data_IF_081761878418
#
_entry.id   IF_081761878418
#
_cell.length_a   1.000
_cell.length_b   1.000
_cell.length_c   1.000
_cell.angle_alpha   90.00
_cell.angle_beta   90.00
_cell.angle_gamma   90.00
#
_symmetry.space_group_name_H-M   'P 1'
#
loop_
_entity.id
_entity.type
_entity.pdbx_description
1 polymer ?
#
# COMPACT_ATOMS: atom_id res chain seq x y z
N UNK A 1 -3.06 2.53 -19.87
CA UNK A 1 -4.32 1.52 -19.12
C UNK A 1 -4.10 1.54 -17.45
N UNK A 2 -5.18 1.00 -16.80
CA UNK A 2 -5.42 0.71 -15.43
C UNK A 2 -4.53 -1.13 -15.19
N UNK A 3 -3.89 -1.41 -13.84
CA UNK A 3 -3.50 -2.22 -13.85
C UNK A 3 -4.73 -3.49 -13.87
N UNK A 4 -5.84 -2.93 -12.75
CA UNK A 4 -6.75 -3.72 -12.47
C UNK A 4 -7.77 -4.33 -14.20
N UNK A 5 -7.31 -3.26 -15.07
CA UNK A 5 -8.10 -3.51 -16.26
C UNK A 5 -6.55 -4.31 -17.68
N UNK A 6 -6.24 -4.44 -17.00
CA UNK A 6 -4.52 -5.45 -17.72
C UNK A 6 -4.97 -6.63 -17.13
N UNK A 7 -5.08 -6.86 -15.76
CA UNK A 7 -5.24 -8.56 -15.56
C UNK A 7 -6.98 -8.51 -15.96
N UNK A 8 -7.76 -7.79 -16.03
CA UNK A 8 -9.41 -8.23 -16.36
C UNK A 8 -8.81 -8.54 -17.70
N UNK A 9 -8.36 -7.82 -18.36
CA UNK A 9 -8.74 -8.55 -19.95
C UNK A 9 -7.40 -9.91 -20.52
N UNK A 10 -5.99 -9.66 -19.39
CA UNK A 10 -5.26 -10.85 -19.78
C UNK A 10 -5.88 -11.79 -20.57
N UNK A 11 -5.17 -12.62 -21.22
CA UNK A 11 -5.51 -13.68 -22.20
C UNK A 11 -4.68 -14.74 -21.99
N UNK A 12 -4.59 -16.01 -22.78
CA UNK A 12 -3.56 -17.07 -22.12
C UNK A 12 -1.98 -17.37 -21.99
N UNK A 13 -2.26 -16.02 -23.07
CA UNK A 13 -0.50 -15.54 -23.33
C UNK A 13 -0.07 -15.74 -22.07
N UNK A 14 1.11 -16.17 -21.15
CA UNK A 14 2.14 -16.49 -20.80
C UNK A 14 2.45 -14.85 -20.65
N UNK A 15 2.88 -14.04 -19.67
CA UNK A 15 4.23 -12.98 -19.62
C UNK A 15 5.18 -13.38 -19.79
N UNK A 16 6.22 -12.78 -20.63
CA UNK A 16 7.79 -13.11 -20.89
C UNK A 16 8.32 -11.90 -19.81
N UNK A 17 9.22 -12.26 -19.07
CA UNK A 17 10.00 -11.28 -18.69
C UNK A 17 11.03 -10.59 -19.50
N UNK A 18 12.03 -9.96 -19.12
CA UNK A 18 12.92 -9.60 -19.84
C UNK A 18 14.19 -10.78 -20.10
N UNK A 19 14.28 -11.25 -19.11
CA UNK A 19 15.18 -12.40 -18.76
C UNK A 19 15.26 -13.80 -19.39
N UNK A 20 14.03 -13.61 -20.17
CA UNK A 20 13.24 -14.84 -21.28
C UNK A 20 12.46 -15.94 -20.21
N UNK A 21 12.11 -15.36 -19.00
CA UNK A 21 11.42 -16.38 -18.15
C UNK A 21 9.51 -16.30 -18.45
N UNK A 22 8.88 -17.19 -18.44
CA UNK A 22 7.52 -17.10 -18.75
C UNK A 22 7.32 -17.13 -17.33
N UNK A 23 6.04 -16.35 -16.59
CA UNK A 23 5.56 -16.25 -15.60
C UNK A 23 4.02 -16.74 -15.85
N UNK A 24 3.81 -17.43 -14.71
CA UNK A 24 2.07 -17.57 -14.51
C UNK A 24 1.51 -16.51 -14.74
N UNK A 25 0.58 -16.78 -15.67
CA UNK A 25 -0.19 -15.41 -16.06
C UNK A 25 -1.41 -14.92 -14.97
N UNK A 26 -1.44 -13.70 -15.22
CA UNK A 26 -2.50 -12.95 -14.33
C UNK A 26 -3.43 -13.11 -14.55
N UNK A 27 -4.38 -13.70 -15.91
CA UNK A 27 -5.55 -14.39 -16.50
C UNK A 27 -5.69 -15.52 -15.82
N UNK A 28 -5.70 -16.36 -15.36
CA UNK A 28 -6.28 -16.66 -13.85
C UNK A 28 -6.51 -15.97 -12.99
N UNK A 29 -6.83 -14.97 -12.21
CA UNK A 29 -7.42 -14.09 -11.64
C UNK A 29 -8.00 -13.29 -12.08
N UNK A 30 -8.37 -13.50 -13.83
CA UNK A 30 -9.11 -11.89 -14.19
C UNK A 30 -10.68 -11.65 -14.16
N UNK A 31 -11.06 -13.07 -13.75
CA UNK A 31 -12.80 -13.45 -13.33
C UNK A 31 -13.13 -12.57 -11.97
N UNK A 32 -11.55 -13.15 -11.07
CA UNK A 32 -11.93 -12.67 -9.48
C UNK A 32 -11.64 -10.56 -9.59
N UNK A 33 -11.01 -10.55 -10.33
CA UNK A 33 -10.66 -8.89 -10.47
C UNK A 33 -12.01 -8.34 -11.07
N UNK A 34 -12.73 -8.75 -12.44
CA UNK A 34 -14.03 -8.77 -12.88
C UNK A 34 -14.87 -8.46 -11.64
N UNK A 35 -15.12 -9.88 -10.70
CA UNK A 35 -16.47 -9.85 -9.83
C UNK A 35 -15.99 -9.59 -8.76
N UNK A 36 -14.91 -8.35 -8.36
CA UNK A 36 -14.96 -8.06 -7.19
C UNK A 36 -15.39 -6.64 -7.00
N UNK A 37 -16.18 -6.73 -6.05
CA UNK A 37 -17.20 -5.57 -5.61
C UNK A 37 -16.43 -3.88 -4.98
N UNK A 38 -15.29 -4.09 -4.65
CA UNK A 38 -14.82 -2.83 -4.26
C UNK A 38 -13.34 -3.03 -4.96
N UNK A 39 -13.37 -1.89 -5.79
CA UNK A 39 -12.63 -1.95 -6.22
C UNK A 39 -11.48 -0.27 -6.56
N UNK A 40 -10.20 -0.14 -5.52
CA UNK A 40 -10.13 0.79 -4.89
C UNK A 40 -8.72 1.57 -5.98
N UNK A 41 -8.50 2.51 -6.12
CA UNK A 41 -7.31 2.85 -6.76
C UNK A 41 -6.92 4.16 -5.47
N UNK A 42 -5.90 4.29 -5.42
CA UNK A 42 -5.12 5.48 -4.53
C UNK A 42 -4.50 6.39 -5.46
N UNK A 43 -4.95 7.77 -4.41
CA UNK A 43 -4.40 8.73 -5.47
C UNK A 43 -3.18 9.26 -4.69
N UNK A 44 -2.01 9.86 -5.25
CA UNK A 44 -0.79 10.34 -5.02
C UNK A 44 -0.63 11.07 -3.13
N UNK A 45 -1.64 11.76 -3.40
CA UNK A 45 -1.89 12.05 -1.79
C UNK A 45 -2.24 11.23 -0.67
N UNK A 46 -3.14 9.90 -1.04
CA UNK A 46 -3.21 9.25 -0.70
C UNK A 46 -2.23 7.83 0.23
N UNK A 47 -1.31 7.94 -1.20
CA UNK A 47 -0.23 7.12 -1.23
C UNK A 47 0.74 7.74 -0.35
N UNK A 48 1.21 9.05 -0.30
CA UNK A 48 2.10 9.85 0.82
C UNK A 48 1.70 9.42 1.98
N UNK A 49 0.31 9.86 2.88
CA UNK A 49 -0.23 9.73 3.55
C UNK A 49 -0.32 8.37 4.56
N UNK A 50 -0.52 7.39 3.88
CA UNK A 50 -0.43 6.04 4.23
C UNK A 50 1.16 5.28 4.22
N UNK A 51 1.90 6.31 3.64
CA UNK A 51 3.39 5.27 3.57
C UNK A 51 3.97 6.25 4.65
N UNK A 52 3.71 7.40 5.10
CA UNK A 52 3.92 8.41 6.34
C UNK A 52 3.40 7.98 7.93
N UNK A 53 2.37 7.27 7.64
CA UNK A 53 1.69 6.85 8.64
C UNK A 53 1.58 5.31 9.34
N UNK A 54 2.57 4.49 8.08
CA UNK A 54 3.18 3.38 8.13
C UNK A 54 4.79 3.14 8.61
N UNK A 55 5.33 4.04 8.11
CA UNK A 55 6.59 4.08 8.33
C UNK A 55 6.94 5.61 9.45
N UNK A 56 6.61 6.27 9.42
CA UNK A 56 7.23 7.63 10.13
C UNK A 56 6.62 7.31 11.45
N UNK A 57 5.31 6.58 11.39
CA UNK A 57 4.34 6.54 12.82
C UNK A 57 3.95 5.45 12.95
N UNK A 58 4.91 4.37 13.07
CA UNK A 58 4.55 2.73 13.13
C UNK A 58 4.02 2.45 14.04
N UNK A 59 4.68 2.85 15.79
CA UNK A 59 4.16 2.78 16.67
C UNK A 59 2.83 2.87 16.92
N UNK A 60 2.14 3.55 16.37
CA UNK A 60 0.70 4.52 16.39
C UNK A 60 -0.12 3.34 16.01
N UNK A 61 0.03 3.26 14.36
CA UNK A 61 -0.24 2.03 13.46
C UNK A 61 -0.53 0.87 14.10
N UNK A 62 0.46 0.33 14.96
CA UNK A 62 1.09 -1.03 15.61
C UNK A 62 -0.27 -0.94 17.01
N UNK A 63 -0.47 0.24 17.55
CA UNK A 63 -1.02 0.59 18.99
C UNK A 63 -2.64 0.69 18.06
N UNK A 64 -3.16 -0.10 17.33
CA UNK A 64 -4.98 0.63 16.61
C UNK A 64 -4.70 -0.88 15.58
N UNK A 65 -3.94 -1.84 15.97
CA UNK A 65 -4.13 -3.15 14.89
C UNK A 65 -5.72 -4.22 15.38
N UNK A 66 -6.06 -3.37 16.61
CA UNK A 66 -7.38 -4.17 16.63
C UNK A 66 -8.53 -3.47 16.36
N UNK A 67 -8.31 -2.42 15.79
CA UNK A 67 -9.23 -1.22 14.49
C UNK A 67 -9.28 -1.77 13.21
N UNK A 68 -7.91 -2.17 12.65
CA UNK A 68 -8.07 -2.58 11.06
C UNK A 68 -8.37 -3.79 11.08
N UNK A 69 -9.32 -3.17 9.84
CA UNK A 69 -10.41 -4.51 9.24
C UNK A 69 -10.16 -4.47 7.21
N UNK A 70 -10.61 -5.46 6.76
CA UNK A 70 -10.82 -5.38 5.71
C UNK A 70 -12.24 -4.89 5.29
N UNK A 71 -12.74 -3.66 4.33
CA UNK A 71 -13.99 -3.10 4.28
C UNK A 71 -14.81 -4.04 3.49
N UNK A 72 -14.27 -5.32 2.82
CA UNK A 72 -15.32 -5.96 2.08
C UNK A 72 -14.69 -7.36 1.89
N UNK A 73 -15.11 -8.44 1.77
CA UNK A 73 -14.35 -9.76 1.80
C UNK A 73 -13.56 -9.96 0.30
N UNK A 74 -13.88 -9.17 -0.33
CA UNK A 74 -13.21 -8.82 -1.33
C UNK A 74 -12.79 -7.05 -1.92
N UNK A 75 -11.53 -6.94 -2.06
CA UNK A 75 -10.64 -5.75 -2.59
C UNK A 75 -9.85 -6.13 -3.59
N UNK A 76 -10.27 -4.95 -4.58
CA UNK A 76 -8.78 -4.68 -5.06
C UNK A 76 -8.11 -3.01 -4.61
N UNK A 77 -7.01 -3.13 -4.47
CA UNK A 77 -6.18 -2.01 -4.46
C UNK A 77 -5.17 -1.85 -5.20
N UNK A 78 -5.07 -0.33 -5.88
CA UNK A 78 -4.17 -0.27 -7.26
C UNK A 78 -3.26 1.68 -6.93
N UNK A 79 -2.01 1.12 -7.00
CA UNK A 79 -1.22 2.36 -6.80
C UNK A 79 0.06 2.92 -8.10
N UNK A 80 0.26 3.75 -8.05
CA UNK A 80 1.65 3.96 -8.74
C UNK A 80 3.07 4.09 -7.92
N UNK A 81 3.65 3.27 -8.53
CA UNK A 81 4.65 2.77 -7.51
C UNK A 81 5.70 4.16 -7.89
N UNK A 82 6.16 4.59 -8.98
CA UNK A 82 6.97 5.88 -8.85
C UNK A 82 6.40 6.89 -7.84
N UNK A 83 4.87 7.28 -7.52
CA UNK A 83 4.26 7.80 -6.11
C UNK A 83 4.86 7.51 -4.68
N UNK A 84 4.41 5.78 -4.69
CA UNK A 84 5.06 5.09 -3.64
C UNK A 84 6.50 5.11 -3.23
N UNK A 85 7.52 4.93 -4.24
CA UNK A 85 8.71 5.11 -4.30
C UNK A 85 9.62 6.61 -3.78
N UNK A 86 8.51 7.66 -4.17
CA UNK A 86 8.69 8.76 -4.30
C UNK A 86 8.28 9.30 -2.78
N UNK A 87 7.78 8.57 -2.06
CA UNK A 87 7.12 8.44 -0.57
C UNK A 87 7.77 8.41 0.06
N UNK A 88 8.01 6.98 0.22
CA UNK A 88 9.78 6.59 0.87
C UNK A 88 11.00 7.23 1.06
N UNK A 89 11.41 7.68 -0.08
CA UNK A 89 12.60 8.42 0.12
C UNK A 89 12.28 9.90 0.79
N UNK A 90 10.94 10.06 0.76
CA UNK A 90 10.96 11.48 1.55
C UNK A 90 10.86 11.21 2.95
N UNK A 91 11.10 9.73 3.65
CA UNK A 91 11.19 9.11 4.82
C UNK A 91 12.85 8.72 5.31
N UNK A 92 13.47 9.40 5.88
CA UNK A 92 15.09 9.44 6.20
C UNK A 92 15.46 7.91 6.03
N UNK A 93 14.84 6.87 7.50
CA UNK A 93 14.70 5.43 7.16
C UNK A 93 15.02 4.56 6.00
N UNK A 94 13.62 5.00 5.41
CA UNK A 94 13.65 4.22 4.14
C UNK A 94 14.30 4.72 2.91
N UNK A 95 14.99 5.77 2.62
CA UNK A 95 15.75 6.34 1.66
C UNK A 95 16.16 5.10 0.80
N UNK A 96 16.65 4.40 1.73
CA UNK A 96 17.66 2.86 0.33
C UNK A 96 16.94 1.66 0.11
N UNK A 97 15.40 1.96 0.99
CA UNK A 97 14.42 1.16 0.28
C UNK A 97 14.79 0.24 -1.20
N UNK A 98 14.44 -0.90 -1.55
CA UNK A 98 14.97 -1.43 -3.09
C UNK A 98 13.95 -0.90 -3.69
N UNK A 99 13.75 -0.61 -4.90
CA UNK A 99 12.84 -0.09 -5.34
C UNK A 99 12.90 -0.72 -6.88
N UNK A 100 11.56 -1.45 -7.33
CA UNK A 100 11.77 -2.52 -8.65
C UNK A 100 11.57 -0.76 -9.70
N UNK A 101 12.83 -0.56 -10.24
CA UNK A 101 12.76 0.08 -12.05
C UNK A 101 12.13 -0.80 -12.79
N UNK A 102 11.33 -1.80 -12.69
CA UNK A 102 10.46 -2.41 -13.88
C UNK A 102 8.95 -1.58 -13.34
N UNK A 103 8.74 -2.20 -12.14
CA UNK A 103 6.96 -1.86 -11.80
C UNK A 103 6.77 -0.28 -12.35
N UNK A 104 5.38 -0.05 -13.29
CA UNK A 104 5.13 1.10 -13.19
C UNK A 104 4.11 1.07 -12.51
N UNK A 105 2.83 0.10 -12.11
CA UNK A 105 1.71 0.02 -10.86
C UNK A 105 1.61 -1.19 -10.18
N UNK A 106 1.27 -0.83 -9.05
CA UNK A 106 1.36 -2.26 -8.04
C UNK A 106 0.05 -2.65 -7.60
N UNK A 107 -0.94 -3.65 -8.10
CA UNK A 107 -1.88 -3.93 -7.28
C UNK A 107 -2.32 -4.99 -6.62
N UNK A 108 -3.07 -5.44 -5.39
CA UNK A 108 -3.31 -6.22 -4.71
C UNK A 108 -4.96 -6.68 -4.55
N UNK A 109 -5.10 -7.89 -4.85
CA UNK A 109 -6.26 -8.42 -4.78
C UNK A 109 -6.28 -9.43 -3.00
N UNK A 110 -7.48 -8.70 -2.85
CA UNK A 110 -7.30 -9.19 -1.40
C UNK A 110 -8.77 -10.11 -0.81
N UNK A 111 -8.55 -10.99 -0.31
CA UNK A 111 -9.67 -12.09 -0.24
C UNK A 111 -9.33 -12.51 1.75
N UNK A 112 -10.68 -11.89 2.02
CA UNK A 112 -11.10 -11.75 3.34
C UNK A 112 -12.16 -12.90 3.95
N UNK A 113 -12.35 -12.58 5.53
CA UNK A 113 -13.26 -13.21 6.26
C UNK A 113 -14.62 -12.04 6.56
N UNK A 114 -15.54 -12.70 6.56
CA UNK A 114 -16.61 -11.21 7.13
C UNK A 114 -16.55 -10.35 7.85
N UNK A 115 -15.57 -10.70 8.93
CA UNK A 115 -14.65 -9.77 9.91
C UNK A 115 -13.51 -8.90 9.09
N UNK A 116 -13.11 -9.32 8.17
CA UNK A 116 -12.31 -8.25 7.56
C UNK A 116 -10.79 -8.06 8.35
N UNK A 117 -10.77 -9.71 9.06
CA UNK A 117 -9.61 -9.61 9.90
C UNK A 117 -8.73 -11.10 9.79
N UNK A 118 -8.90 -11.85 8.78
CA UNK A 118 -8.09 -12.67 8.36
C UNK A 118 -8.23 -12.64 7.25
N UNK A 119 -7.29 -13.27 6.05
CA UNK A 119 -7.19 -13.19 4.85
C UNK A 119 -5.99 -13.87 4.08
N UNK A 120 -6.45 -13.56 2.82
CA UNK A 120 -4.80 -13.72 1.77
C UNK A 120 -5.14 -12.38 1.06
N UNK A 121 -3.86 -11.95 0.45
CA UNK A 121 -3.33 -11.22 -0.66
C UNK A 121 -2.55 -11.86 -1.43
N UNK A 122 -3.03 -11.19 -2.70
CA UNK A 122 -1.74 -11.51 -3.94
C UNK A 122 -1.50 -10.00 -4.56
N UNK A 123 -0.51 -10.29 -4.82
CA UNK A 123 0.43 -9.12 -5.34
C UNK A 123 0.05 -9.36 -7.23
N UNK A 124 -0.11 -7.94 -7.56
CA UNK A 124 0.26 -7.89 -9.10
C UNK A 124 0.53 -6.74 -9.49
N UNK A 125 1.57 -6.49 -10.52
CA UNK A 125 2.05 -5.56 -11.18
C UNK A 125 2.06 -5.28 -12.81
N UNK A 126 2.45 -4.08 -13.34
CA UNK A 126 2.42 -3.92 -14.75
C UNK A 126 3.69 -3.33 -14.55
N UNK A 127 4.43 -4.01 -15.88
CA UNK A 127 5.90 -3.29 -16.49
C UNK A 127 5.54 -2.18 -17.21
N UNK A 128 6.33 -1.18 -18.10
CA UNK A 128 6.52 -0.52 -18.87
C UNK A 128 5.63 -1.18 -20.81
N UNK A 129 5.74 -2.55 -20.50
CA UNK A 129 5.28 -2.92 -21.79
C UNK A 129 3.64 -3.29 -21.63
N UNK A 130 2.54 -2.55 -20.81
CA UNK A 130 2.00 -2.71 -20.14
C UNK A 130 1.02 -3.94 -20.33
N UNK A 131 2.29 -5.04 -20.19
CA UNK A 131 1.60 -6.65 -19.42
C UNK A 131 1.30 -6.47 -17.86
N UNK A 132 0.26 -7.61 -17.77
CA UNK A 132 0.30 -7.65 -16.19
C UNK A 132 0.89 -8.57 -15.60
N UNK A 133 1.90 -8.91 -14.57
CA UNK A 133 2.03 -9.80 -13.58
C UNK A 133 1.47 -10.36 -12.60
N UNK A 134 1.70 -11.40 -12.14
CA UNK A 134 1.77 -11.74 -10.99
C UNK A 134 3.14 -12.55 -9.68
N UNK A 135 2.35 -11.69 -8.73
CA UNK A 135 4.11 -12.08 -7.68
C UNK A 135 4.11 -13.76 -7.49
N UNK A 136 4.48 -13.95 -7.30
CA UNK A 136 4.98 -15.40 -6.45
C UNK A 136 4.80 -15.67 -5.09
N UNK A 137 4.38 -14.64 -4.31
CA UNK A 137 4.16 -14.89 -3.03
C UNK A 137 3.11 -14.60 -2.74
N UNK A 138 1.49 -15.13 -1.97
CA UNK A 138 1.00 -15.53 -1.32
C UNK A 138 1.33 -14.76 0.09
N UNK A 139 0.59 -13.59 0.51
CA UNK A 139 0.27 -12.98 1.89
C UNK A 139 -0.81 -13.09 2.73
N UNK A 140 -0.41 -14.95 3.57
CA UNK A 140 -1.67 -14.17 4.52
C UNK A 140 -1.78 -13.90 5.99
N UNK A 141 -2.89 -12.88 6.15
CA UNK A 141 -2.89 -12.33 7.54
C UNK A 141 -3.71 -12.47 8.45
N UNK A 142 -3.49 -12.27 9.46
CA UNK A 142 -4.43 -12.41 11.08
C UNK A 142 -4.00 -11.50 11.51
N UNK A 143 -4.80 -10.40 11.79
CA UNK A 143 -5.00 -9.21 12.73
C UNK A 143 -5.07 -9.60 14.39
N UNK A 144 -5.98 -10.82 14.55
CA UNK A 144 -5.95 -11.24 15.66
C UNK A 144 -5.02 -12.06 16.65
N UNK A 145 -4.25 -12.38 15.30
CA UNK A 145 -3.02 -13.62 16.68
C UNK A 145 -1.81 -13.18 15.74
N UNK A 146 -1.12 -13.73 16.51
CA UNK A 146 0.50 -13.06 15.68
C UNK A 146 0.79 -15.04 14.71
N UNK A 147 1.32 -14.38 13.18
CA UNK A 147 0.95 -16.01 12.95
C UNK A 147 2.83 -16.38 12.67
N UNK A 148 3.63 -15.32 13.33
CA UNK A 148 5.27 -15.47 13.04
C UNK A 148 5.33 -15.93 11.35
N UNK A 149 6.14 -15.20 11.21
CA UNK A 149 6.80 -15.74 9.77
C UNK A 149 7.54 -16.77 9.27
N UNK A 150 6.67 -17.91 9.83
CA UNK A 150 7.32 -19.27 9.09
C UNK A 150 6.84 -18.36 7.51
N UNK A 151 8.59 -18.18 6.61
CA UNK A 151 8.88 -18.37 5.26
C UNK A 151 8.47 -19.99 4.99
N UNK A 152 7.64 -20.66 4.85
CA UNK A 152 7.46 -22.22 4.26
C UNK A 152 8.16 -22.05 3.15
N UNK A 153 8.94 -20.89 2.31
CA UNK A 153 10.08 -20.83 1.25
C UNK A 153 10.60 -22.10 2.01
N UNK A 154 11.16 -22.27 2.82
CA UNK A 154 12.11 -22.95 2.92
C UNK A 154 11.68 -24.37 2.77
N UNK A 155 10.36 -24.98 3.15
CA UNK A 155 10.16 -26.57 2.83
C UNK A 155 9.50 -26.78 1.38
N UNK A 156 9.12 -25.11 0.48
CA UNK A 156 8.84 -25.61 -0.87
C UNK A 156 10.63 -25.37 -1.95
N UNK A 157 11.67 -24.75 -1.07
CA UNK A 157 12.73 -24.76 -2.22
C UNK A 157 13.67 -25.63 -1.42
N UNK A 158 13.29 -26.99 -0.53
CA UNK A 158 14.14 -27.68 -0.37
C UNK A 158 15.07 -27.58 1.05
N UNK A 159 14.91 -26.34 1.76
CA UNK A 159 15.61 -26.50 3.30
C UNK A 159 16.42 -25.29 3.02
N UNK A 160 16.51 -24.54 1.93
CA UNK A 160 17.45 -23.26 1.91
C UNK A 160 17.00 -21.85 2.80
N UNK A 161 17.69 -21.84 4.41
CA UNK A 161 17.48 -20.54 4.91
C UNK A 161 17.51 -19.49 4.58
N UNK A 162 16.16 -18.80 4.14
CA UNK A 162 16.30 -17.86 3.31
C UNK A 162 16.79 -16.21 4.18
N UNK A 163 17.72 -15.54 4.64
CA UNK A 163 17.81 -14.63 5.54
C UNK A 163 17.07 -13.47 4.40
N UNK A 164 15.86 -13.51 5.17
CA UNK A 164 15.44 -11.67 4.25
C UNK A 164 15.32 -10.98 5.58
N UNK A 165 16.53 -9.67 5.07
CA UNK A 165 16.78 -8.63 5.77
C UNK A 165 15.11 -7.52 5.41
N UNK A 166 14.71 -8.07 6.81
CA UNK A 166 13.46 -7.44 7.05
C UNK A 166 13.80 -5.96 7.59
N UNK A 167 13.22 -4.55 7.30
CA UNK A 167 13.42 -3.46 8.11
C UNK A 167 13.13 -3.39 9.40
N UNK A 168 14.92 -3.31 9.88
CA UNK A 168 15.32 -3.55 11.13
C UNK A 168 14.41 -2.56 12.24
N UNK A 169 12.90 -2.22 12.17
CA UNK A 169 12.13 -1.51 12.57
C UNK A 169 11.58 -1.95 13.87
N UNK A 170 11.78 -2.25 15.39
CA UNK A 170 10.69 -2.71 15.93
C UNK A 170 9.42 -2.31 15.85
N UNK A 171 8.80 -1.26 15.35
CA UNK A 171 7.14 -1.52 15.19
C UNK A 171 6.71 -2.16 13.31
N UNK A 172 7.48 -2.09 12.71
CA UNK A 172 7.48 -3.25 11.43
C UNK A 172 7.35 -4.64 11.88
N UNK A 173 8.38 -4.94 12.43
CA UNK A 173 8.78 -5.97 13.18
C UNK A 173 7.18 -6.84 13.87
N UNK A 174 6.48 -5.96 14.57
CA UNK A 174 4.99 -5.87 15.32
C UNK A 174 3.66 -6.18 13.87
N UNK A 175 3.78 -5.54 13.07
CA UNK A 175 3.00 -5.65 12.09
C UNK A 175 3.20 -6.41 11.20
N UNK A 176 4.69 -6.58 11.14
CA UNK A 176 4.66 -8.11 9.95
C UNK A 176 4.82 -9.62 10.94
N UNK A 177 4.29 -9.73 11.95
CA UNK A 177 4.55 -10.94 12.92
C UNK A 177 2.60 -11.27 13.04
N UNK A 178 2.25 -10.37 12.11
CA UNK A 178 0.85 -10.58 11.67
C UNK A 178 0.23 -11.04 10.44
N UNK A 179 1.05 -11.42 9.77
CA UNK A 179 1.88 -11.76 8.16
C UNK A 179 2.58 -13.16 8.02
N UNK A 180 2.47 -13.77 7.07
CA UNK A 180 3.14 -14.95 6.32
C UNK A 180 3.13 -14.83 4.97
N UNK A 181 4.19 -15.35 4.63
CA UNK A 181 4.69 -14.95 3.00
C UNK A 181 4.56 -16.50 2.29
N UNK A 182 3.82 -16.96 1.62
CA UNK A 182 4.29 -18.24 1.31
C UNK A 182 3.79 -18.76 -0.42
N UNK A 183 4.86 -19.16 -0.75
CA UNK A 183 5.05 -19.82 -2.22
C UNK A 183 3.49 -20.32 -3.01
N UNK A 184 2.82 -19.62 -3.92
CA UNK A 184 1.95 -19.96 -4.22
C UNK A 184 2.02 -21.50 -5.21
N UNK A 185 1.43 -22.43 -4.66
CA UNK A 185 1.18 -23.67 -6.01
C UNK A 185 1.50 -23.59 -7.00
N UNK A 186 1.11 -22.54 -7.43
CA UNK A 186 0.91 -22.43 -9.25
C UNK A 186 2.05 -22.31 -9.56
N UNK A 187 2.99 -21.28 -8.54
CA UNK A 187 4.22 -20.83 -9.30
C UNK A 187 5.06 -22.10 -8.87
N UNK A 188 5.54 -22.80 -7.48
CA UNK A 188 6.15 -23.99 -7.25
C UNK A 188 6.12 -24.87 -8.25
N UNK A 189 5.00 -25.16 -8.94
CA UNK A 189 5.02 -25.84 -10.54
C UNK A 189 5.87 -25.62 -11.20
N UNK A 190 5.53 -24.24 -11.50
CA UNK A 190 6.87 -23.42 -12.89
C UNK A 190 7.56 -23.29 -12.45
N UNK A 191 8.45 -23.36 -10.97
CA UNK A 191 9.81 -23.30 -10.85
C UNK A 191 10.34 -24.41 -10.88
N UNK A 192 9.85 -25.72 -10.55
CA UNK A 192 9.90 -27.28 -10.56
C UNK A 192 10.47 -27.32 -12.52
N UNK A 193 9.31 -26.94 -13.41
CA UNK A 193 9.58 -26.98 -14.80
C UNK A 193 10.18 -26.19 -15.26
N UNK A 194 10.34 -24.84 -15.03
CA UNK A 194 11.34 -24.17 -15.56
C UNK A 194 12.70 -24.19 -15.40
N UNK A 195 13.51 -25.41 -14.58
CA UNK A 195 14.78 -25.66 -14.53
C UNK A 195 15.43 -25.15 -14.15
N UNK A 196 15.00 -23.78 -13.01
CA UNK A 196 15.73 -22.65 -12.41
C UNK A 196 16.67 -23.75 -11.12
N UNK A 197 18.14 -23.30 -10.68
CA UNK A 197 18.94 -23.76 -10.00
C UNK A 197 18.06 -23.18 -8.18
N UNK A 198 18.25 -23.20 -7.44
CA UNK A 198 18.24 -22.91 -6.14
C UNK A 198 18.17 -21.63 -5.72
N UNK A 199 19.66 -21.11 -6.17
CA UNK A 199 20.07 -20.04 -5.81
C UNK A 199 19.34 -18.83 -7.19
N UNK A 200 18.95 -19.05 -8.16
CA UNK A 200 18.57 -17.94 -9.26
C UNK A 200 16.53 -18.03 -8.59
N UNK A 201 16.24 -19.18 -7.67
CA UNK A 201 14.53 -19.41 -7.13
C UNK A 201 15.03 -18.70 -6.03
N UNK A 202 15.40 -18.36 -5.31
CA UNK A 202 16.09 -18.22 -4.29
C UNK A 202 16.75 -16.33 -4.93
N UNK A 203 17.10 -15.97 -5.11
CA UNK A 203 17.08 -14.33 -5.26
C UNK A 203 16.06 -14.19 -5.74
N UNK A 204 15.05 -14.63 -6.89
CA UNK A 204 14.14 -13.68 -7.05
C UNK A 204 12.55 -13.90 -6.13
N UNK A 205 12.38 -14.94 -5.19
CA UNK A 205 11.99 -14.94 -4.38
C UNK A 205 12.17 -13.69 -3.04
N UNK A 206 13.60 -13.37 -2.72
CA UNK A 206 14.25 -12.52 -2.03
C UNK A 206 13.41 -10.88 -2.47
N UNK A 207 13.65 -10.90 -3.82
CA UNK A 207 13.14 -9.22 -4.78
C UNK A 207 11.90 -9.56 -4.45
N UNK A 208 10.61 -10.42 -4.65
CA UNK A 208 9.55 -10.65 -4.15
C UNK A 208 8.93 -9.93 -3.36
N UNK A 209 9.66 -10.87 -2.01
CA UNK A 209 9.71 -10.80 -0.47
C UNK A 209 9.21 -9.31 -0.16
N UNK A 210 11.48 -8.75 -0.53
CA UNK A 210 11.10 -7.61 -0.10
C UNK A 210 10.00 -6.61 -0.33
N UNK A 211 10.08 -6.74 -1.51
CA UNK A 211 8.82 -5.45 -2.41
C UNK A 211 7.71 -5.48 -1.54
N UNK A 212 7.14 -7.30 -1.47
CA UNK A 212 5.53 -7.35 -1.05
C UNK A 212 5.76 -7.21 0.26
N UNK A 213 6.87 -7.32 1.28
CA UNK A 213 6.62 -6.95 2.86
C UNK A 213 6.77 -5.52 3.29
N UNK A 214 7.13 -4.61 2.43
CA UNK A 214 7.07 -3.10 2.30
C UNK A 214 6.09 -2.82 1.67
N UNK A 215 5.12 -3.35 1.28
CA UNK A 215 3.36 -3.00 0.81
C UNK A 215 2.69 -3.09 1.97
N UNK A 216 3.02 -4.29 2.84
CA UNK A 216 1.81 -4.55 3.98
C UNK A 216 1.79 -3.25 5.00
N UNK A 217 2.68 -2.82 5.63
CA UNK A 217 2.78 -1.25 6.37
C UNK A 217 1.71 -0.80 6.15
N UNK A 218 1.84 -0.08 4.86
CA UNK A 218 1.10 0.28 4.26
C UNK A 218 -0.35 0.75 3.43
N UNK A 219 -0.71 -0.79 3.56
CA UNK A 219 -2.21 -1.40 3.36
C UNK A 219 -2.59 -2.03 4.89
N UNK A 220 -2.02 -2.00 5.80
CA UNK A 220 -2.41 -1.63 7.12
C UNK A 220 -2.80 -0.13 7.21
N UNK A 221 -1.64 0.87 7.02
CA UNK A 221 -2.25 2.18 7.35
C UNK A 221 -3.70 2.89 6.40
N UNK A 222 -3.79 2.11 5.11
CA UNK A 222 -5.06 2.48 4.38
C UNK A 222 -6.02 1.43 5.24
N UNK A 223 -6.56 0.82 5.57
CA UNK A 223 -7.44 -0.16 6.31
C UNK A 223 -7.51 1.25 7.43
N UNK A 224 -6.46 1.42 8.24
CA UNK A 224 -6.58 1.84 9.62
C UNK A 224 -7.74 3.53 9.09
N UNK A 225 -7.24 3.87 8.30
CA UNK A 225 -7.73 4.85 7.75
C UNK A 225 -9.39 4.91 6.72
N UNK A 226 -9.68 3.42 6.98
CA UNK A 226 -11.16 3.51 6.28
C UNK A 226 -11.90 3.20 7.41
N UNK A 227 -11.24 2.61 8.58
CA UNK A 227 -12.17 2.74 10.06
C UNK A 227 -12.27 3.56 10.62
N UNK A 228 -11.49 4.75 10.42
CA UNK A 228 -11.20 6.26 11.05
C UNK A 228 -12.10 7.20 10.34
N UNK A 229 -13.21 7.72 11.38
CA UNK A 229 -13.95 8.88 10.68
C UNK A 229 -13.40 9.95 9.97
N UNK A 230 -13.63 10.19 9.11
CA UNK A 230 -12.83 11.57 7.92
C UNK A 230 -11.93 10.91 7.63
N UNK A 231 -11.42 9.64 7.36
CA UNK A 231 -10.38 9.26 7.13
C UNK A 231 -9.59 9.53 5.73
N UNK A 232 -11.02 9.18 5.01
CA UNK A 232 -10.88 9.01 3.41
C UNK A 232 -12.13 10.00 2.75
N UNK A 233 -11.67 10.30 1.01
CA UNK A 233 -12.32 10.94 0.57
C UNK A 233 -12.74 9.78 -0.44
N UNK A 234 -13.92 9.52 -0.95
CA UNK A 234 -14.27 8.46 -2.15
C UNK A 234 -14.77 9.21 -3.70
N UNK A 235 -14.15 9.13 -4.35
CA UNK A 235 -14.58 9.73 -5.68
C UNK A 235 -15.20 8.34 -6.65
N UNK A 236 -16.28 7.99 -7.12
CA UNK A 236 -16.86 7.35 -7.92
C UNK A 236 -16.18 7.60 -9.32
N UNK A 237 -15.33 6.98 -10.03
CA UNK A 237 -15.07 7.21 -11.74
C UNK A 237 -16.47 7.00 -12.29
N UNK A 238 -16.72 8.24 -12.75
CA UNK A 238 -17.91 7.57 -13.83
C UNK A 238 -16.77 7.21 -15.43
N UNK A 239 -16.90 5.96 -15.74
CA UNK A 239 -17.19 5.76 -17.26
C UNK A 239 -17.53 5.64 -17.87
N UNK A 240 -19.21 5.28 -17.78
CA UNK A 240 -20.19 5.11 -18.97
C UNK A 240 -20.09 5.47 -20.85
N UNK A 241 -19.51 7.15 -20.92
CA UNK A 241 -19.14 7.73 -21.78
C UNK A 241 -18.03 7.25 -22.38
N UNK A 242 -17.06 7.05 -21.37
CA UNK A 242 -15.19 6.09 -22.01
C UNK A 242 -16.00 5.11 -22.62
N UNK A 243 -17.01 4.25 -22.08
CA UNK A 243 -16.98 3.32 -22.01
C UNK A 243 -17.38 2.64 -23.60
N UNK A 244 -18.69 3.63 -23.54
CA UNK A 244 -19.36 3.64 -24.71
C UNK A 244 -18.48 3.86 -25.85
N UNK A 245 -17.59 5.33 -25.64
CA UNK A 245 -16.89 5.26 -27.04
C UNK A 245 -15.86 3.69 -27.16
N UNK A 246 -15.27 3.10 -26.23
CA UNK A 246 -14.26 1.99 -26.38
C UNK A 246 -15.31 1.23 -26.50
N UNK A 247 -16.25 0.62 -26.85
CA UNK A 247 -16.97 -0.45 -27.28
C UNK A 247 -17.24 0.02 -28.96
N UNK A 248 -17.74 1.27 -29.27
CA UNK A 248 -17.71 1.32 -30.48
C UNK A 248 -16.49 1.40 -31.49
N UNK A 249 -15.76 1.40 -30.77
CA UNK A 249 -14.05 1.08 -31.73
C UNK A 249 -13.98 -0.21 -31.25
N UNK A 250 -14.23 -0.81 -30.94
CA UNK A 250 -14.09 -2.62 -30.96
C UNK A 250 -13.17 -2.93 -29.18
N UNK A 251 -12.91 -1.81 -28.56
CA UNK A 251 -12.21 -2.45 -27.01
C UNK A 251 -13.19 -2.65 -26.43
N UNK A 252 -12.31 -3.24 -25.14
CA UNK A 252 -12.99 -3.97 -24.11
C UNK A 252 -13.69 -2.91 -23.36
N UNK A 253 -14.74 -2.99 -22.37
CA UNK A 253 -15.26 -1.79 -21.67
C UNK A 253 -13.79 -1.87 -20.24
N UNK A 254 -13.44 -0.52 -19.61
CA UNK A 254 -13.18 -0.24 -18.65
C UNK A 254 -13.63 -0.75 -17.21
N UNK A 255 -13.31 -1.15 -15.92
CA UNK A 255 -13.54 -1.56 -15.02
C UNK A 255 -14.06 -0.22 -14.13
N UNK A 256 -15.31 -0.31 -13.75
CA UNK A 256 -15.77 0.85 -12.56
C UNK A 256 -14.80 0.89 -11.74
N UNK A 257 -14.51 1.81 -10.49
CA UNK A 257 -13.48 1.56 -9.49
C UNK A 257 -13.90 3.12 -8.91
N UNK A 258 -13.66 2.89 -8.08
CA UNK A 258 -13.38 4.42 -6.34
C UNK A 258 -12.14 4.98 -6.58
N UNK A 259 -11.75 5.87 -6.61
CA UNK A 259 -10.50 6.53 -6.86
C UNK A 259 -10.20 7.12 -4.97
N UNK A 260 -9.56 6.55 -4.11
CA UNK A 260 -9.57 6.79 -2.63
C UNK A 260 -8.40 8.41 -2.70
N UNK A 261 -8.63 9.21 -1.80
CA UNK A 261 -8.00 10.19 -1.56
C UNK A 261 -7.75 10.15 -0.02
N UNK A 262 -6.40 10.91 0.20
CA UNK A 262 -6.58 11.48 1.80
C UNK A 262 -7.47 12.34 2.28
N UNK A 263 -7.59 13.02 3.22
CA UNK A 263 -8.70 14.02 3.90
C UNK A 263 -8.15 15.44 3.14
N UNK A 264 -9.15 16.00 2.43
CA UNK A 264 -8.18 17.53 2.58
C UNK A 264 -7.86 18.30 3.84
N UNK A 265 -6.69 18.08 3.89
CA UNK A 265 -5.52 19.71 4.32
C UNK A 265 -5.83 20.76 4.26
N UNK A 266 -6.89 21.14 4.94
CA UNK A 266 -6.79 22.71 4.94
C UNK A 266 -5.79 23.57 4.16
N UNK A 267 -5.40 24.38 3.49
CA UNK A 267 -4.03 25.31 3.23
C UNK A 267 -4.37 26.33 4.15
N UNK A 268 -3.69 26.47 5.04
CA UNK A 268 -3.18 27.14 6.16
C UNK A 268 -2.22 28.35 5.53
N UNK A 269 -2.74 29.44 4.47
CA UNK A 269 -1.73 30.57 4.70
C UNK A 269 -1.76 31.31 5.67
N UNK A 270 -0.11 31.13 5.93
CA UNK A 270 0.30 31.79 7.49
C UNK A 270 0.28 33.42 7.57
N UNK A 271 -0.73 34.05 8.34
CA UNK A 271 -0.75 35.45 8.73
C UNK A 271 1.07 36.11 8.56
N UNK A 272 1.56 36.68 8.16
CA UNK A 272 2.88 37.32 8.02
C UNK A 272 3.07 37.90 9.41
N UNK A 273 4.10 37.34 9.75
CA UNK A 273 4.88 37.71 11.46
C UNK A 273 3.91 38.95 12.06
N UNK A 274 3.72 39.03 13.91
CA UNK A 274 3.48 39.63 14.47
C UNK A 274 4.55 39.63 15.56
N UNK A 275 5.30 41.27 15.72
CA UNK A 275 6.78 41.11 16.15
C UNK A 275 6.46 40.49 17.58
N UNK A 276 7.53 39.86 17.96
CA UNK A 276 8.16 39.44 19.83
C UNK A 276 7.79 41.13 20.56
N UNK A 277 7.49 40.27 21.48
CA UNK A 277 6.76 41.37 22.94
C UNK A 277 7.30 40.23 23.76
N UNK A 278 7.98 40.28 24.72
CA UNK A 278 8.57 39.04 25.89
C UNK A 278 7.45 39.01 26.98
N UNK A 279 6.84 38.42 27.14
CA UNK A 279 5.81 38.14 28.25
C UNK A 279 6.31 36.79 28.73
N UNK A 280 5.66 36.65 29.90
CA UNK A 280 5.94 35.22 30.94
C UNK A 280 5.46 33.93 30.08
N UNK A 281 5.74 32.85 29.93
CA UNK A 281 5.08 31.92 29.14
C UNK A 281 4.35 31.17 29.84
N UNK A 282 2.79 31.05 29.65
CA UNK A 282 1.88 30.54 30.21
C UNK A 282 1.34 29.84 28.85
N UNK A 283 2.18 28.39 28.40
CA UNK A 283 1.25 27.62 27.32
C UNK A 283 2.21 27.57 26.41
N UNK A 284 2.05 26.55 25.47
CA UNK A 284 2.79 26.51 24.05
C UNK A 284 3.23 27.49 23.06
N UNK A 285 3.67 28.12 22.49
CA UNK A 285 4.04 29.15 21.55
C UNK A 285 2.94 28.18 20.21
N UNK A 286 2.42 29.02 19.28
CA UNK A 286 1.60 28.94 18.22
C UNK A 286 2.59 28.00 16.99
N UNK A 287 2.06 26.72 17.28
CA UNK A 287 2.73 25.68 16.06
C UNK A 287 1.92 24.58 15.45
N UNK A 288 2.59 24.63 14.17
CA UNK A 288 1.52 23.25 12.99
C UNK A 288 1.48 22.15 13.69
N UNK A 289 0.45 21.27 14.09
CA UNK A 289 0.02 20.60 14.40
C UNK A 289 -0.03 19.62 13.32
N UNK A 290 0.69 18.37 12.67
CA UNK A 290 0.39 17.46 11.56
C UNK A 290 -1.35 16.99 11.61
N UNK A 291 -1.53 16.28 10.68
CA UNK A 291 -2.87 15.34 10.67
C UNK A 291 -2.10 13.98 11.33
N UNK A 292 -2.94 13.55 12.26
CA UNK A 292 -2.85 12.60 12.69
C UNK A 292 -3.55 11.54 13.19
N UNK A 293 -3.20 10.14 13.39
CA UNK A 293 -4.49 9.38 13.88
C UNK A 293 -4.63 9.57 15.06
N UNK A 294 -6.13 9.35 15.78
CA UNK A 294 -6.35 10.01 17.17
C UNK A 294 -7.21 8.87 17.27
N UNK A 295 -7.08 7.93 18.54
CA UNK A 295 -7.49 7.10 19.19
C UNK A 295 -8.27 7.19 20.44
N UNK A 296 -9.74 7.05 20.55
CA UNK A 296 -10.52 7.27 21.72
C UNK A 296 -11.15 5.96 22.65
N UNK A 297 -10.52 5.20 22.72
CA UNK A 297 -11.50 3.75 23.39
C UNK A 297 -11.69 2.98 22.11
N UNK A 298 -12.81 2.52 21.50
CA UNK A 298 -12.88 1.97 20.61
C UNK A 298 -13.00 2.62 19.18
N UNK A 299 -12.84 3.90 19.00
CA UNK A 299 -12.95 4.40 18.07
C UNK A 299 -11.43 5.48 17.53
N UNK A 300 -11.58 5.52 16.23
CA UNK A 300 -10.62 5.88 15.49
C UNK A 300 -10.71 7.05 14.90
N UNK A 301 -10.00 8.19 14.34
CA UNK A 301 -10.93 9.52 13.91
C UNK A 301 -9.54 9.98 13.35
N UNK A 302 -9.00 10.61 12.10
CA UNK A 302 -8.39 11.08 11.47
C UNK A 302 -8.52 12.48 11.95
N UNK A 303 -7.65 13.58 13.23
CA UNK A 303 -7.24 14.89 13.23
C UNK A 303 -6.38 15.69 11.97
N UNK A 304 -7.27 16.59 11.63
CA UNK A 304 -6.76 17.38 10.55
C UNK A 304 -5.56 18.39 11.15
N UNK A 305 -4.68 18.62 9.86
CA UNK A 305 -3.67 19.48 10.52
C UNK A 305 -3.91 20.78 11.00
N UNK A 306 -3.47 21.08 12.12
CA UNK A 306 -4.72 22.41 12.74
C UNK A 306 -3.06 23.33 13.44
N UNK A 307 -3.37 24.57 13.86
CA UNK A 307 -2.72 25.17 14.45
C UNK A 307 -2.65 25.36 15.98
N UNK A 308 -1.93 25.07 16.81
CA UNK A 308 -2.25 24.70 18.58
C UNK A 308 -1.44 25.80 19.38
N UNK A 309 -1.82 26.29 20.33
CA UNK A 309 -0.56 27.46 20.76
C UNK A 309 -1.55 28.70 20.45
N UNK A 310 -0.37 29.37 21.30
CA UNK A 310 -1.19 30.91 21.70
C UNK A 310 -0.18 31.83 20.62
N UNK A 311 -0.63 32.44 19.66
CA UNK A 311 0.29 33.29 18.37
C UNK A 311 0.74 34.72 19.25
N UNK A 312 -0.04 35.02 20.63
CA UNK A 312 0.65 35.92 21.65
C UNK A 312 2.65 35.94 22.20
N UNK A 313 2.48 34.28 21.94
CA UNK A 313 3.51 34.09 22.61
C UNK A 313 4.83 33.75 21.12
N UNK A 314 4.18 33.69 19.91
CA UNK A 314 5.39 33.53 19.11
C UNK A 314 5.08 32.24 18.33
N UNK A 315 5.31 32.15 17.22
CA UNK A 315 5.08 31.06 16.43
C UNK A 315 6.83 30.27 16.03
N UNK A 316 6.34 29.08 16.61
CA UNK A 316 7.50 27.73 16.22
C UNK A 316 7.50 27.51 14.84
N UNK A 317 8.40 27.59 14.35
CA UNK A 317 8.85 27.75 12.61
C UNK A 317 9.52 26.29 12.88
N UNK A 318 8.71 25.09 12.87
CA UNK A 318 9.16 24.08 12.76
C UNK A 318 9.80 23.79 11.23
N UNK A 319 10.92 23.16 10.91
CA UNK A 319 11.05 23.01 9.11
C UNK A 319 9.95 21.82 9.20
N UNK A 320 9.36 22.23 8.32
CA UNK A 320 8.00 21.73 8.00
C UNK A 320 8.06 21.03 6.52
N UNK A 321 8.34 19.64 6.00
CA UNK A 321 8.72 19.42 4.87
C UNK A 321 7.50 20.07 3.72
N UNK A 322 7.56 21.48 3.15
CA UNK A 322 5.96 21.26 2.94
C UNK A 322 5.94 20.52 1.42
N UNK A 323 4.74 19.30 1.87
CA UNK A 323 3.60 18.92 0.56
C UNK A 323 3.09 19.95 0.28
N UNK A 324 3.70 20.21 -0.83
CA UNK A 324 2.81 20.75 -2.07
C UNK A 324 2.53 19.94 -3.06
N UNK A 325 1.28 19.90 -2.83
CA UNK A 325 0.17 19.41 -3.72
C UNK A 325 0.00 20.33 -4.99
N UNK A 326 0.58 19.84 -6.27
CA UNK A 326 0.20 20.31 -7.03
C UNK A 326 -1.05 20.14 -7.86
#
# INVERSE_FOLDING_TARGET
MRLLDLVAQSTNAAPTLPQGWALPGAHHFADAVRTCPLRLVLADDLIQCTNLLAYAEGERLSGCLDLIHVPSEQVWLEWLEATRQSALRAIPHCASTPCSSVRRHTGVLIAADLAGRTGTMRTFWSAHNEQAYCAALLTDFDLDHVIRPALDIEAALGGAAVGVAMPEEAALDELLSHVRFRLDAAWADYYRAADLDASQQLLLLREVLGTTAFDMPMILALFLLFAAKDGLQHQVVDLERLNHARRCSGKHALLDHIEVRAPITARYEYPRSVANTAARRRGPRLHHVRGHIARRGDKVFWRLPHLRGNARLGVVRSRTVQLSFR
#
